data_IF_978371311305
#
_entry.id   IF_978371311305
#
_cell.length_a   1.000
_cell.length_b   1.000
_cell.length_c   1.000
_cell.angle_alpha   90.00
_cell.angle_beta   90.00
_cell.angle_gamma   90.00
#
_symmetry.space_group_name_H-M   'P 1'
#
loop_
_entity.id
_entity.type
_entity.pdbx_description
1 polymer ?
#
# COMPACT_ATOMS: atom_id res chain seq x y z
N UNK A 1 9.79 27.97 5.64
CA UNK A 1 8.95 26.94 3.93
C UNK A 1 9.14 28.15 2.78
N UNK A 2 9.37 29.39 2.71
CA UNK A 2 9.65 29.98 1.46
C UNK A 2 11.13 29.15 0.41
N UNK A 3 12.26 29.00 1.20
CA UNK A 3 13.37 28.56 0.65
C UNK A 3 13.00 27.23 -0.13
N UNK A 4 12.63 26.62 1.03
CA UNK A 4 12.27 25.03 0.18
C UNK A 4 11.47 25.27 -1.02
N UNK A 5 10.24 25.74 -1.07
CA UNK A 5 9.15 26.16 -2.20
C UNK A 5 10.06 26.64 -2.99
N UNK A 6 10.76 27.32 -3.15
CA UNK A 6 11.73 27.84 -4.07
C UNK A 6 12.53 27.06 -4.93
N UNK A 7 13.21 25.36 -3.88
CA UNK A 7 14.04 24.36 -4.83
C UNK A 7 12.50 23.10 -4.65
N UNK A 8 11.52 23.79 -5.23
CA UNK A 8 10.81 23.00 -5.68
C UNK A 8 9.84 21.96 -4.16
N UNK A 9 10.24 21.99 -3.30
CA UNK A 9 9.49 21.26 -2.79
C UNK A 9 8.14 21.60 -2.63
N UNK A 10 6.91 21.07 -2.38
CA UNK A 10 5.63 21.48 -2.14
C UNK A 10 5.17 20.75 -1.20
N UNK A 11 4.08 21.90 -0.35
CA UNK A 11 3.28 21.46 0.86
C UNK A 11 2.09 21.51 0.71
N UNK A 12 1.25 20.96 1.58
CA UNK A 12 -0.38 21.44 1.66
C UNK A 12 -0.71 21.58 2.77
N UNK A 13 -2.17 22.00 3.18
CA UNK A 13 -2.40 22.15 4.46
C UNK A 13 -3.06 21.12 4.62
N UNK A 14 -2.88 20.87 6.10
CA UNK A 14 -3.60 19.66 6.73
C UNK A 14 -4.41 20.81 7.87
N UNK A 15 -6.00 20.83 7.89
CA UNK A 15 -6.86 21.35 8.99
C UNK A 15 -6.52 20.68 10.15
N UNK A 16 -6.86 19.56 10.41
CA UNK A 16 -6.70 18.75 11.53
C UNK A 16 -5.60 18.86 12.44
N UNK A 17 -3.97 18.96 11.46
CA UNK A 17 -2.69 19.50 12.12
C UNK A 17 -2.49 20.72 12.30
N UNK A 18 -3.34 21.25 11.80
CA UNK A 18 -3.16 22.81 12.00
C UNK A 18 -1.64 23.57 11.31
N UNK A 19 -1.10 22.09 10.63
CA UNK A 19 -0.11 22.67 10.03
C UNK A 19 -0.44 22.35 8.39
N UNK A 20 1.48 22.15 7.88
CA UNK A 20 1.69 22.63 6.80
C UNK A 20 2.61 21.61 6.66
N UNK A 21 2.33 20.28 6.05
CA UNK A 21 2.80 19.00 5.46
C UNK A 21 3.82 18.99 4.22
N UNK A 22 4.92 18.81 4.26
CA UNK A 22 5.61 18.36 2.77
C UNK A 22 4.68 17.45 1.82
N UNK A 23 4.35 17.21 1.03
CA UNK A 23 3.66 16.54 0.36
C UNK A 23 5.37 14.85 -0.02
N UNK A 24 6.01 15.62 -0.27
CA UNK A 24 7.18 14.09 -0.55
C UNK A 24 7.50 14.33 -1.97
N UNK A 25 7.37 15.51 -2.34
CA UNK A 25 7.68 15.72 -3.88
C UNK A 25 8.81 15.75 -4.43
N UNK A 26 10.28 15.80 -3.77
CA UNK A 26 11.58 14.97 -3.57
C UNK A 26 11.34 13.49 -4.09
N UNK A 27 11.15 13.06 -3.20
CA UNK A 27 10.36 11.53 -3.74
C UNK A 27 9.87 10.94 -4.82
N UNK A 28 8.71 11.28 -4.78
CA UNK A 28 7.73 11.06 -6.71
C UNK A 28 9.28 11.41 -7.33
N UNK A 29 9.72 12.49 -7.55
CA UNK A 29 10.69 13.08 -8.65
C UNK A 29 11.82 11.96 -8.22
N UNK A 30 12.39 11.52 -7.13
CA UNK A 30 13.26 10.25 -7.26
C UNK A 30 13.45 9.65 -8.26
N UNK A 31 12.16 9.01 -8.02
CA UNK A 31 11.43 7.37 -8.71
C UNK A 31 11.27 7.76 -10.00
N UNK A 32 10.57 8.96 -10.23
CA UNK A 32 10.71 9.08 -12.03
C UNK A 32 12.03 9.41 -12.77
N UNK A 33 13.07 9.87 -12.16
CA UNK A 33 14.43 9.88 -12.47
C UNK A 33 14.98 8.64 -12.57
N UNK A 34 15.09 7.70 -11.57
CA UNK A 34 15.59 6.40 -11.21
C UNK A 34 15.21 5.32 -10.72
N UNK A 35 13.71 4.97 -11.79
CA UNK A 35 13.08 4.48 -10.82
C UNK A 35 13.08 2.62 -10.65
N UNK A 36 13.98 2.08 -11.25
CA UNK A 36 14.23 0.32 -11.08
C UNK A 36 16.12 0.11 -10.40
N UNK A 37 16.33 1.45 -9.84
CA UNK A 37 17.84 1.48 -9.22
C UNK A 37 16.92 1.33 -7.57
N UNK A 38 18.38 1.01 -6.79
CA UNK A 38 17.99 0.80 -5.73
C UNK A 38 17.21 1.66 -4.67
N UNK A 39 17.75 3.38 -5.14
CA UNK A 39 17.27 4.15 -4.94
C UNK A 39 15.61 3.97 -5.15
N UNK A 40 15.34 4.17 -6.52
CA UNK A 40 14.04 3.89 -7.08
C UNK A 40 12.95 2.77 -6.28
N UNK A 41 13.88 1.65 -5.88
CA UNK A 41 12.96 0.18 -5.38
C UNK A 41 12.91 0.79 -4.10
N UNK A 42 13.64 1.55 -3.08
CA UNK A 42 13.40 1.90 -1.78
C UNK A 42 12.26 3.44 -1.60
N UNK A 43 12.52 3.86 -2.86
CA UNK A 43 11.51 4.50 -2.95
C UNK A 43 9.74 4.42 -2.84
N UNK A 44 9.89 2.88 -3.86
CA UNK A 44 8.61 2.36 -4.04
C UNK A 44 7.92 1.71 -3.16
N UNK A 45 8.98 1.05 -2.17
CA UNK A 45 8.56 0.62 -0.95
C UNK A 45 8.09 1.52 -0.15
N UNK A 46 8.42 2.62 0.45
CA UNK A 46 8.05 3.95 1.08
C UNK A 46 6.92 3.85 0.54
N UNK A 47 6.48 4.09 -0.97
CA UNK A 47 5.19 4.35 -1.18
C UNK A 47 3.92 3.53 -1.12
N UNK A 48 4.56 1.93 -1.57
CA UNK A 48 3.50 1.04 -1.38
C UNK A 48 2.85 1.24 0.06
N UNK A 49 4.29 1.07 0.75
CA UNK A 49 3.41 0.81 2.51
C UNK A 49 2.93 1.84 3.04
N UNK A 50 2.77 3.34 2.65
CA UNK A 50 2.09 4.42 2.83
C UNK A 50 0.79 4.42 1.76
N UNK A 51 0.52 3.63 0.94
CA UNK A 51 -0.83 3.87 0.28
C UNK A 51 -1.21 4.80 -0.44
N UNK A 52 0.44 5.54 -1.37
CA UNK A 52 0.56 6.45 -1.81
C UNK A 52 -0.14 7.41 -1.98
N UNK A 53 -0.55 7.73 -0.32
CA UNK A 53 -0.83 9.29 0.40
C UNK A 53 0.23 9.81 1.08
N UNK A 54 0.65 11.28 0.36
CA UNK A 54 2.03 11.19 1.44
C UNK A 54 1.25 12.64 2.01
N UNK A 55 0.05 13.44 1.60
CA UNK A 55 -0.61 14.26 1.96
C UNK A 55 -1.63 14.17 3.67
N UNK A 56 -1.47 13.03 3.99
CA UNK A 56 -2.10 12.80 5.55
C UNK A 56 -3.41 13.32 5.35
N UNK A 57 -4.07 13.88 3.99
CA UNK A 57 -5.42 14.12 4.06
C UNK A 57 -6.58 13.83 3.15
N UNK A 58 -5.76 12.64 2.73
CA UNK A 58 -7.07 11.49 1.47
C UNK A 58 -6.72 12.21 0.48
N UNK A 59 -5.79 12.99 -0.21
CA UNK A 59 -5.96 13.82 -1.03
C UNK A 59 -6.01 13.17 -2.42
N UNK A 60 -5.44 11.60 -2.34
CA UNK A 60 -5.82 11.11 -4.02
C UNK A 60 -6.44 10.24 -3.28
N UNK A 61 -7.92 10.51 -2.54
CA UNK A 61 -8.85 9.74 -2.07
C UNK A 61 -8.52 8.67 -1.08
N UNK A 62 -9.84 8.18 -0.49
CA UNK A 62 -9.63 7.14 0.75
C UNK A 62 -9.17 5.92 0.47
N UNK A 63 -9.06 5.53 -0.92
CA UNK A 63 -8.76 3.60 -1.23
C UNK A 63 -7.40 3.52 -1.85
N UNK A 64 -6.90 3.72 -0.83
CA UNK A 64 -5.21 3.92 -1.01
C UNK A 64 -4.72 2.38 -1.31
N UNK A 65 -5.10 1.44 -1.07
CA UNK A 65 -5.36 -0.21 -1.30
C UNK A 65 -4.92 -0.52 -2.87
N UNK A 66 -5.96 0.79 -3.66
CA UNK A 66 -6.02 0.12 -5.27
C UNK A 66 -4.85 0.97 -5.94
N UNK A 67 -4.14 2.08 -5.35
CA UNK A 67 -2.60 2.35 -6.10
C UNK A 67 -1.67 1.74 -5.75
N UNK A 68 -2.06 0.89 -4.31
CA UNK A 68 -0.89 -0.18 -3.85
C UNK A 68 -0.70 -1.06 -5.31
N UNK A 69 -1.80 -1.97 -5.37
CA UNK A 69 -2.36 -2.87 -6.23
C UNK A 69 -1.55 -2.49 -7.50
N UNK A 70 -2.68 -1.54 -8.30
CA UNK A 70 -1.95 -1.13 -9.15
C UNK A 70 -0.58 -0.38 -9.60
N UNK A 71 0.29 -0.15 -8.88
CA UNK A 71 1.63 0.04 -8.56
C UNK A 71 2.55 -1.26 -8.52
N UNK A 72 2.18 -1.70 -7.47
CA UNK A 72 3.12 -3.15 -7.07
C UNK A 72 3.21 -4.00 -8.21
N UNK A 73 1.76 -4.20 -8.67
CA UNK A 73 1.62 -5.30 -9.65
C UNK A 73 2.07 -5.29 -11.02
N UNK A 74 2.11 -4.06 -11.68
CA UNK A 74 3.26 -2.77 -12.91
C UNK A 74 4.71 -3.31 -12.28
N UNK A 75 4.86 -2.82 -11.10
CA UNK A 75 6.36 -3.40 -10.88
C UNK A 75 6.51 -5.14 -10.95
N UNK A 76 5.55 -5.36 -10.40
CA UNK A 76 6.39 -7.44 -10.09
C UNK A 76 6.06 -7.58 -11.91
N UNK A 77 5.63 -6.99 -12.40
CA UNK A 77 5.13 -8.09 -14.11
C UNK A 77 6.55 -7.45 -14.42
N UNK A 78 7.17 -6.08 -14.55
CA UNK A 78 7.94 -6.12 -14.92
C UNK A 78 9.56 -5.88 -14.65
N UNK A 79 9.65 -6.04 -13.09
CA UNK A 79 10.81 -6.26 -12.78
C UNK A 79 11.32 -7.76 -11.87
N UNK A 80 10.34 -8.59 -12.34
CA UNK A 80 9.72 -10.11 -11.02
C UNK A 80 11.22 -10.41 -11.08
N UNK A 81 12.27 -10.07 -11.10
CA UNK A 81 13.66 -10.90 -10.06
C UNK A 81 14.26 -9.77 -9.42
N UNK A 82 13.37 -8.63 -9.37
CA UNK A 82 13.70 -7.53 -8.34
C UNK A 82 14.62 -8.15 -6.76
N UNK A 83 15.31 -7.57 -6.28
CA UNK A 83 15.76 -8.05 -4.84
C UNK A 83 14.60 -7.78 -4.39
N UNK A 84 13.69 -6.99 -4.32
CA UNK A 84 12.54 -6.33 -3.37
C UNK A 84 11.25 -6.98 -3.76
N UNK A 85 11.63 -7.63 -4.34
CA UNK A 85 9.86 -8.34 -5.06
C UNK A 85 9.48 -9.16 -3.83
N UNK A 86 9.77 -9.94 -2.77
CA UNK A 86 9.12 -10.67 -1.70
C UNK A 86 8.41 -9.45 -1.25
N UNK A 87 8.94 -7.99 -0.80
CA UNK A 87 8.27 -7.08 0.13
C UNK A 87 7.06 -6.84 -0.63
N UNK A 88 7.30 -6.53 -1.83
CA UNK A 88 6.14 -5.75 -3.10
C UNK A 88 5.00 -6.88 -2.79
N UNK A 89 5.53 -8.17 -3.13
CA UNK A 89 4.61 -9.33 -3.10
C UNK A 89 3.79 -9.11 -1.68
N UNK A 90 4.07 -8.81 -0.50
CA UNK A 90 3.92 -8.75 0.83
C UNK A 90 2.88 -7.77 1.06
N UNK A 91 3.20 -6.25 0.71
CA UNK A 91 2.67 -5.29 0.22
C UNK A 91 1.09 -5.04 -0.41
N UNK A 92 1.75 -5.76 -1.40
CA UNK A 92 0.27 -5.98 -2.65
C UNK A 92 -0.67 -6.85 -2.00
N UNK A 93 -0.27 -8.23 -1.46
CA UNK A 93 -1.18 -9.11 -0.35
C UNK A 93 -2.22 -8.16 0.81
N UNK A 94 -1.22 -7.28 1.48
CA UNK A 94 -1.97 -6.53 2.52
C UNK A 94 -2.89 -5.80 1.54
N UNK A 95 -2.65 -5.33 0.52
CA UNK A 95 -3.61 -3.58 -0.19
C UNK A 95 -5.13 -4.71 -0.62
N UNK A 96 -4.80 -5.94 -1.11
CA UNK A 96 -6.42 -7.22 -1.66
C UNK A 96 -6.76 -7.31 -0.02
N UNK A 97 -5.78 -7.79 1.10
CA UNK A 97 -6.68 -7.84 2.05
C UNK A 97 -7.52 -7.28 2.54
N UNK A 98 -6.98 -5.85 2.29
CA UNK A 98 -7.98 -4.94 2.11
C UNK A 98 -9.09 -4.42 2.22
N UNK A 99 -9.64 -5.34 1.03
CA UNK A 99 -11.15 -5.24 0.25
C UNK A 99 -11.53 -6.48 0.49
N UNK A 100 -10.86 -7.75 1.62
CA UNK A 100 -11.47 -8.56 2.09
C UNK A 100 -12.18 -8.05 3.52
N UNK A 101 -11.22 -7.26 4.24
CA UNK A 101 -11.69 -6.63 5.51
C UNK A 101 -12.77 -5.89 5.49
N UNK A 102 -12.90 -4.72 4.13
CA UNK A 102 -13.74 -3.98 3.89
C UNK A 102 -15.37 -5.14 3.82
N UNK A 103 -14.89 -5.72 2.82
CA UNK A 103 -16.26 -6.55 2.65
C UNK A 103 -16.98 -7.42 3.95
N UNK A 104 -16.06 -7.36 4.46
CA UNK A 104 -16.69 -8.44 5.99
C UNK A 104 -17.12 -7.14 7.33
N UNK A 105 -16.68 -5.91 6.58
CA UNK A 105 -17.46 -4.39 7.65
C UNK A 105 -16.08 -4.15 8.36
N UNK A 106 -14.72 -4.34 8.17
CA UNK A 106 -13.76 -3.20 8.67
C UNK A 106 -13.80 -1.97 8.21
N UNK A 107 -13.93 -1.12 8.91
CA UNK A 107 -13.75 0.35 8.88
C UNK A 107 -15.38 0.74 8.37
N UNK A 108 -16.65 -0.07 8.70
CA UNK A 108 -17.79 0.83 8.25
C UNK A 108 -18.52 1.93 8.48
N UNK A 109 -17.79 2.93 9.53
CA UNK A 109 -17.79 4.06 9.70
C UNK A 109 -16.90 4.80 8.60
N UNK A 110 -16.60 4.97 7.72
CA UNK A 110 -15.85 5.36 6.45
C UNK A 110 -15.96 4.36 5.10
N UNK A 111 -16.56 3.63 4.87
CA UNK A 111 -17.18 2.46 3.68
C UNK A 111 -17.77 1.80 4.17
N UNK A 112 -18.43 1.88 2.69
CA UNK A 112 -20.10 0.85 2.72
C UNK A 112 -19.49 -0.63 2.34
N UNK A 113 -19.59 -1.71 3.37
CA UNK A 113 -18.41 -2.83 2.85
C UNK A 113 -19.47 -3.54 2.09
N UNK A 114 -20.74 -3.63 1.69
CA UNK A 114 -21.68 -3.70 0.21
C UNK A 114 -21.03 -3.32 -0.90
N UNK A 115 -20.15 -2.35 -0.99
CA UNK A 115 -19.09 -2.16 -2.08
C UNK A 115 -18.07 -2.93 -2.42
N UNK A 116 -17.48 -3.97 -1.75
CA UNK A 116 -16.08 -4.83 -2.02
C UNK A 116 -17.19 -6.24 -2.16
N UNK A 117 -18.12 -6.52 -1.44
CA UNK A 117 -18.53 -7.72 -1.51
C UNK A 117 -18.58 -8.58 -2.75
N UNK A 118 -18.65 -7.77 -3.98
CA UNK A 118 -18.75 -8.93 -5.07
C UNK A 118 -17.08 -9.10 -5.41
N UNK A 119 -16.12 -8.60 -4.56
CA UNK A 119 -14.60 -8.12 -5.22
C UNK A 119 -14.11 -9.22 -4.22
N UNK A 120 -14.98 -9.55 -2.89
CA UNK A 120 -14.01 -10.34 -1.57
C UNK A 120 -13.54 -11.56 -2.16
N UNK A 121 -13.63 -12.58 -3.22
CA UNK A 121 -13.67 -13.49 -3.70
C UNK A 121 -12.55 -13.62 -4.47
N UNK A 122 -12.17 -12.68 -5.56
CA UNK A 122 -10.98 -12.86 -6.12
C UNK A 122 -10.00 -11.93 -5.15
N UNK A 123 -10.50 -11.05 -4.54
CA UNK A 123 -9.49 -10.53 -3.56
C UNK A 123 -8.61 -11.19 -3.08
N UNK A 124 -9.53 -11.87 -2.04
CA UNK A 124 -8.98 -13.00 -1.17
C UNK A 124 -8.05 -14.76 -2.14
N UNK A 125 -8.51 -14.39 -3.27
CA UNK A 125 -7.17 -15.37 -4.28
C UNK A 125 -6.35 -14.75 -4.42
N UNK A 126 -5.78 -13.46 -4.84
CA UNK A 126 -5.02 -12.39 -4.78
C UNK A 126 -3.93 -11.98 -4.10
N UNK A 127 -4.31 -12.19 -2.76
CA UNK A 127 -4.36 -11.55 -1.49
C UNK A 127 -3.28 -13.17 -1.21
N UNK A 128 -4.00 -14.12 -1.52
CA UNK A 128 -3.22 -15.49 -0.86
C UNK A 128 -1.93 -15.75 -1.87
N UNK A 129 -1.70 -15.49 -3.44
CA UNK A 129 -1.50 -16.06 -4.41
C UNK A 129 0.12 -14.69 -3.75
N UNK A 130 0.09 -13.70 -3.89
CA UNK A 130 1.00 -12.63 -3.54
C UNK A 130 1.65 -13.37 -2.33
N UNK A 131 0.86 -13.30 -0.91
CA UNK A 131 1.47 -13.98 0.50
C UNK A 131 2.29 -15.41 -0.13
N UNK A 132 1.95 -16.13 -0.89
CA UNK A 132 2.87 -16.89 -1.46
C UNK A 132 4.27 -16.98 -2.02
N UNK A 133 4.28 -15.97 -3.07
CA UNK A 133 5.00 -15.37 -3.44
C UNK A 133 6.06 -14.81 -2.41
N UNK A 134 5.92 -13.95 -1.47
CA UNK A 134 6.80 -12.97 -0.76
C UNK A 134 7.15 -14.28 0.34
N UNK A 135 6.85 -15.42 0.35
CA UNK A 135 7.04 -16.04 1.21
C UNK A 135 8.09 -17.13 0.56
N UNK A 136 8.00 -17.31 -0.39
CA UNK A 136 9.33 -18.33 -1.80
C UNK A 136 10.20 -17.05 -1.69
N UNK A 137 10.32 -15.86 -1.67
CA UNK A 137 11.29 -14.93 -2.28
C UNK A 137 11.60 -14.11 -1.66
N UNK A 138 11.38 -14.34 0.06
CA UNK A 138 12.02 -13.38 0.95
C UNK A 138 13.39 -14.06 1.28
N UNK A 139 14.40 -13.34 1.18
CA UNK A 139 15.93 -13.74 2.00
C UNK A 139 15.31 -13.34 3.21
N UNK A 140 14.46 -12.35 4.13
CA UNK A 140 14.24 -11.70 5.47
C UNK A 140 13.50 -12.70 5.98
N UNK A 141 13.52 -13.84 6.88
CA UNK A 141 12.54 -14.17 8.06
C UNK A 141 11.48 -13.24 8.37
N UNK A 142 11.00 -12.14 8.53
CA UNK A 142 10.34 -11.06 8.43
C UNK A 142 9.47 -11.15 7.93
N UNK A 143 9.55 -11.25 6.89
CA UNK A 143 8.16 -10.64 5.81
C UNK A 143 7.55 -12.12 5.55
N UNK A 144 8.54 -13.25 5.15
CA UNK A 144 7.49 -14.38 4.76
C UNK A 144 7.18 -14.88 6.60
N UNK A 145 7.71 -14.52 7.77
CA UNK A 145 6.59 -15.00 8.69
C UNK A 145 4.99 -14.17 8.82
N UNK A 146 5.15 -12.57 8.66
CA UNK A 146 4.03 -12.26 8.11
C UNK A 146 3.24 -12.07 7.46
N UNK A 147 3.53 -12.67 6.10
CA UNK A 147 3.02 -13.33 5.25
C UNK A 147 2.47 -14.52 5.09
N UNK A 148 3.14 -14.97 6.24
CA UNK A 148 2.40 -16.91 6.38
C UNK A 148 1.03 -16.08 7.70
N UNK A 149 1.23 -15.59 8.76
CA UNK A 149 0.16 -15.39 9.70
C UNK A 149 -1.10 -14.81 8.95
N UNK A 150 -0.60 -13.53 7.84
CA UNK A 150 -1.60 -13.27 7.01
C UNK A 150 -2.37 -14.41 6.24
N UNK A 151 -1.65 -15.06 5.24
CA UNK A 151 -2.47 -16.34 4.52
C UNK A 151 -3.09 -16.97 5.32
N UNK A 152 -2.48 -17.52 6.66
CA UNK A 152 -3.34 -18.84 7.34
C UNK A 152 -4.75 -18.00 8.10
N UNK A 153 -4.66 -16.93 8.49
CA UNK A 153 -5.77 -16.28 8.30
C UNK A 153 -6.90 -15.67 7.59
N UNK A 154 -6.25 -16.05 6.05
CA UNK A 154 -7.31 -16.08 5.30
C UNK A 154 -7.73 -17.30 4.29
N UNK A 155 -6.75 -18.78 4.83
CA UNK A 155 -7.12 -19.39 4.57
C UNK A 155 -7.95 -20.33 5.42
N UNK A 156 -8.17 -20.13 6.72
CA UNK A 156 -8.83 -20.26 8.30
C UNK A 156 -10.26 -19.75 7.32
N UNK A 157 -10.42 -18.86 6.88
CA UNK A 157 -11.84 -18.59 6.67
C UNK A 157 -11.96 -17.12 7.79
N UNK A 158 -11.24 -16.64 8.47
CA UNK A 158 -11.11 -15.55 9.02
C UNK A 158 -11.31 -14.24 8.62
N UNK A 159 -12.46 -13.33 8.47
CA UNK A 159 -12.35 -11.85 8.12
C UNK A 159 -10.82 -11.12 9.22
N UNK A 160 -10.24 -10.25 7.94
CA UNK A 160 -9.69 -9.44 8.55
C UNK A 160 -10.52 -8.36 9.07
N UNK A 161 -9.80 -7.97 10.63
CA UNK A 161 -10.56 -7.27 11.29
C UNK A 161 -10.00 -5.79 11.09
N UNK A 162 -8.85 -5.01 10.33
CA UNK A 162 -8.18 -4.04 9.95
C UNK A 162 -7.95 -3.97 8.49
N UNK A 163 -8.20 -2.71 8.35
CA UNK A 163 -7.75 -2.44 6.81
C UNK A 163 -6.54 -0.94 7.04
N UNK A 164 -5.54 -1.39 6.56
CA UNK A 164 -4.03 -0.67 6.49
C UNK A 164 -3.90 0.37 5.44
N UNK A 165 -4.70 0.04 4.45
CA UNK A 165 -4.70 1.42 3.56
C UNK A 165 -5.81 2.20 3.09
N UNK A 166 -6.73 2.32 3.88
CA UNK A 166 -8.03 2.97 3.69
C UNK A 166 -7.63 4.29 4.59
N UNK A 167 -7.62 5.10 3.61
CA UNK A 167 -7.49 6.67 4.63
C UNK A 167 -8.63 7.35 4.76
N UNK A 168 -8.56 7.27 6.47
CA UNK A 168 -9.24 8.32 6.82
C UNK A 168 -8.47 9.75 7.41
N UNK A 169 -9.44 10.38 7.24
CA UNK A 169 -9.18 12.22 7.87
C UNK A 169 -10.44 12.84 8.43
N UNK A 170 -10.40 12.45 9.43
CA UNK A 170 -11.62 13.39 10.63
C UNK A 170 -11.14 13.89 11.86
#
# INVERSE_FOLDING_TARGET
MAPLRALGAQFTYSELGAAWVYTRTWLSQARVLDRDSPVGQAVLLIQLDQGFDFSGTCAAGAEGFRRVIDNGERYLARVPLSPIAAEVHFLVGEAYRDVVALAHGAGLEYADSSAYTAAEPEARRRALEHYRAAIAGAPDRQVARAAWRRAWWLLAGLPPRSVRYLCIYD
#
